data_IF_683078432633
#
_entry.id   IF_683078432633
#
_cell.length_a   1.000
_cell.length_b   1.000
_cell.length_c   1.000
_cell.angle_alpha   90.00
_cell.angle_beta   90.00
_cell.angle_gamma   90.00
#
_symmetry.space_group_name_H-M   'P 1'
#
loop_
_entity.id
_entity.type
_entity.pdbx_description
1 polymer ?
#
# COMPACT_ATOMS: atom_id res chain seq x y z
N UNK A 1 3.11 18.07 26.01
CA UNK A 1 2.18 18.39 25.01
C UNK A 1 1.53 19.46 24.60
N UNK A 2 1.32 20.00 23.41
CA UNK A 2 1.15 21.55 23.18
C UNK A 2 -0.51 21.87 23.13
N UNK A 3 -0.87 23.23 23.44
CA UNK A 3 -1.92 23.48 23.18
C UNK A 3 -2.76 23.39 21.90
N UNK A 4 -1.70 23.60 20.81
CA UNK A 4 -2.38 23.45 19.48
C UNK A 4 -1.83 21.95 18.59
N UNK A 5 -1.40 21.19 19.22
CA UNK A 5 -1.89 20.11 18.72
C UNK A 5 -2.87 18.95 19.51
N UNK A 6 -3.69 19.98 20.64
CA UNK A 6 -4.75 19.35 21.41
C UNK A 6 -6.16 19.83 19.85
N UNK A 7 -5.99 21.27 19.54
CA UNK A 7 -6.74 21.54 18.72
C UNK A 7 -6.78 21.22 17.34
N UNK A 8 -5.69 20.70 16.73
CA UNK A 8 -5.43 19.71 15.81
C UNK A 8 -6.36 18.61 15.75
N UNK A 9 -6.09 18.01 16.85
CA UNK A 9 -6.32 17.02 17.12
C UNK A 9 -8.58 16.94 16.75
N UNK A 10 -8.63 18.06 17.75
CA UNK A 10 -10.29 18.17 17.92
C UNK A 10 -10.86 18.69 16.71
N UNK A 11 -10.25 19.34 15.68
CA UNK A 11 -10.81 19.61 14.46
C UNK A 11 -10.68 18.70 13.58
N UNK A 12 -9.55 17.49 13.68
CA UNK A 12 -9.11 16.81 12.13
C UNK A 12 -9.11 15.42 12.86
N UNK A 13 -9.48 15.10 13.95
CA UNK A 13 -9.21 13.56 14.46
C UNK A 13 -10.34 12.87 13.91
N UNK A 14 -9.85 11.56 13.93
CA UNK A 14 -10.98 10.53 13.71
C UNK A 14 -11.56 10.05 15.47
N UNK A 15 -12.54 9.94 15.54
CA UNK A 15 -13.42 9.28 16.75
C UNK A 15 -13.34 8.41 16.88
N UNK A 16 -13.13 7.07 15.80
CA UNK A 16 -13.31 5.55 15.83
C UNK A 16 -12.61 5.54 14.70
N UNK A 17 -12.17 4.59 14.97
CA UNK A 17 -11.63 3.37 13.61
C UNK A 17 -13.08 2.25 13.08
N UNK A 18 -13.01 1.98 14.40
CA UNK A 18 -14.14 0.81 14.27
C UNK A 18 -15.82 1.45 13.78
N UNK A 19 -16.14 2.48 13.95
CA UNK A 19 -17.50 2.79 13.97
C UNK A 19 -17.44 2.42 11.68
N UNK A 20 -16.03 2.69 11.35
CA UNK A 20 -16.03 2.72 9.57
C UNK A 20 -16.70 1.33 9.22
N UNK A 21 -16.04 0.37 9.86
CA UNK A 21 -16.38 -1.07 9.65
C UNK A 21 -17.39 -1.36 9.79
N UNK A 22 -18.51 -0.75 10.74
CA UNK A 22 -19.51 -1.45 10.61
C UNK A 22 -20.65 -0.93 9.78
N UNK A 23 -20.05 -0.05 8.47
CA UNK A 23 -21.22 0.47 8.00
C UNK A 23 -21.61 -0.43 6.83
N UNK A 24 -22.58 -0.29 5.69
CA UNK A 24 -23.08 -1.59 5.07
C UNK A 24 -22.25 -1.83 4.22
N UNK A 25 -22.53 -2.99 3.92
CA UNK A 25 -21.65 -3.82 3.08
C UNK A 25 -20.15 -3.91 3.12
N UNK A 26 -19.47 -4.00 4.50
CA UNK A 26 -18.30 -4.71 5.11
C UNK A 26 -18.36 -6.26 5.24
N UNK A 27 -17.57 -7.07 5.17
CA UNK A 27 -17.90 -7.64 5.60
C UNK A 27 -17.76 -7.97 7.70
N UNK A 28 -18.97 -8.63 8.05
CA UNK A 28 -18.44 -8.76 9.53
C UNK A 28 -17.10 -9.28 9.71
N UNK A 29 -16.05 -9.95 9.51
CA UNK A 29 -15.20 -10.39 9.83
C UNK A 29 -13.91 -9.19 10.05
N UNK A 30 -14.54 -8.36 9.09
CA UNK A 30 -13.22 -7.03 8.48
C UNK A 30 -12.63 -6.70 9.92
N UNK A 31 -13.34 -6.20 10.44
CA UNK A 31 -12.97 -5.73 11.94
C UNK A 31 -12.01 -6.29 12.74
N UNK A 32 -12.48 -7.72 13.01
CA UNK A 32 -12.32 -8.65 13.65
C UNK A 32 -10.45 -9.48 12.86
N UNK A 33 -10.18 -9.21 11.75
CA UNK A 33 -9.24 -9.31 10.99
C UNK A 33 -8.09 -7.61 10.78
N UNK A 34 -8.99 -6.67 10.76
CA UNK A 34 -7.97 -5.23 10.47
C UNK A 34 -8.18 -4.33 11.31
N UNK A 35 -9.03 -4.81 13.13
CA UNK A 35 -9.23 -3.42 13.59
C UNK A 35 -7.85 -2.95 13.83
N UNK A 36 -6.90 -4.08 14.66
CA UNK A 36 -5.56 -3.46 15.19
C UNK A 36 -4.76 -2.99 14.27
N UNK A 37 -4.60 -2.90 12.57
CA UNK A 37 -4.76 -1.96 11.53
C UNK A 37 -4.86 -0.64 11.68
N UNK A 38 -6.27 -0.76 11.87
CA UNK A 38 -6.85 0.76 11.73
C UNK A 38 -6.80 1.42 12.82
N UNK A 39 -6.67 0.63 14.23
CA UNK A 39 -6.43 1.52 15.15
C UNK A 39 -4.51 2.21 15.51
N UNK A 40 -3.82 1.32 14.71
CA UNK A 40 -2.86 1.79 14.79
C UNK A 40 -2.30 2.95 13.69
N UNK A 41 -2.99 2.89 12.33
CA UNK A 41 -3.15 4.04 11.60
C UNK A 41 -3.76 5.33 11.92
N UNK A 42 -4.88 5.35 12.69
CA UNK A 42 -5.28 6.32 13.83
C UNK A 42 -4.24 6.91 14.92
N UNK A 43 -3.57 5.95 15.10
CA UNK A 43 -2.93 6.52 16.61
C UNK A 43 -1.64 7.27 15.71
N UNK A 44 -1.19 6.64 14.79
CA UNK A 44 0.00 7.59 13.70
C UNK A 44 -0.53 8.87 13.28
N UNK A 45 -1.98 8.63 12.65
CA UNK A 45 -2.45 10.08 12.53
C UNK A 45 -2.70 11.12 13.72
N UNK A 46 -3.05 10.51 14.59
CA UNK A 46 -3.31 11.34 15.72
C UNK A 46 -2.00 11.64 16.34
N UNK A 47 -0.85 11.14 16.38
CA UNK A 47 0.93 11.24 16.79
C UNK A 47 0.79 12.46 16.38
N UNK A 48 1.21 12.43 14.49
CA UNK A 48 1.40 13.65 14.05
C UNK A 48 0.80 14.85 13.75
N UNK A 49 -0.67 15.20 14.69
CA UNK A 49 -1.57 15.85 14.53
C UNK A 49 -0.95 16.75 15.33
N UNK A 50 -0.68 15.94 16.99
CA UNK A 50 -0.04 16.31 17.96
C UNK A 50 1.11 17.00 17.74
N UNK A 51 2.25 16.30 17.27
CA UNK A 51 3.36 16.45 17.85
C UNK A 51 4.04 16.27 15.98
N UNK A 52 4.34 17.16 15.43
CA UNK A 52 4.81 16.81 14.06
C UNK A 52 6.76 16.87 13.80
N UNK A 53 6.96 17.31 15.40
CA UNK A 53 8.77 17.15 15.09
C UNK A 53 9.59 15.86 15.29
N UNK A 54 10.28 15.66 14.57
CA UNK A 54 10.77 14.56 13.78
C UNK A 54 10.65 13.26 14.57
N UNK A 55 11.66 13.85 15.48
CA UNK A 55 12.53 12.57 16.71
C UNK A 55 11.07 12.39 17.60
N UNK A 56 10.54 13.73 17.92
CA UNK A 56 9.52 13.13 19.23
C UNK A 56 8.49 12.20 18.19
N UNK A 57 8.16 12.29 16.91
CA UNK A 57 7.00 11.59 16.34
C UNK A 57 8.01 10.33 16.03
N UNK A 58 9.08 9.75 15.78
CA UNK A 58 9.76 8.99 15.46
C UNK A 58 9.73 8.15 17.13
N UNK A 59 10.51 8.34 18.25
CA UNK A 59 9.92 7.83 19.32
C UNK A 59 8.83 7.64 19.38
N UNK A 60 7.79 7.54 19.12
CA UNK A 60 6.56 7.44 19.20
C UNK A 60 5.89 6.64 18.19
N UNK A 61 6.19 6.21 16.90
CA UNK A 61 5.74 5.77 16.28
C UNK A 61 6.43 4.24 16.50
N UNK A 62 7.97 4.40 16.74
CA UNK A 62 8.45 3.38 17.21
C UNK A 62 8.10 1.81 18.59
N UNK A 63 6.90 2.35 19.24
CA UNK A 63 6.33 1.75 20.09
C UNK A 63 5.45 0.92 19.57
N UNK A 64 5.01 0.72 18.26
CA UNK A 64 3.95 0.21 17.67
C UNK A 64 4.59 -1.11 17.55
N UNK A 65 3.50 -2.34 17.61
CA UNK A 65 4.39 -3.97 17.55
C UNK A 65 4.85 -3.57 15.74
N UNK A 66 6.54 -4.56 16.01
CA UNK A 66 7.54 -4.05 14.72
C UNK A 66 6.92 -4.51 13.83
N UNK A 67 5.27 -5.31 13.28
CA UNK A 67 5.06 -5.85 12.24
C UNK A 67 3.79 -4.65 12.03
N UNK A 68 3.50 -3.58 12.68
CA UNK A 68 2.49 -2.41 12.07
C UNK A 68 3.21 -1.22 12.19
N UNK A 69 4.30 -1.34 12.78
CA UNK A 69 5.05 0.61 12.37
C UNK A 69 4.82 1.15 11.03
N UNK A 70 5.14 0.56 10.14
CA UNK A 70 4.93 0.57 8.67
C UNK A 70 3.70 1.36 8.69
N UNK A 71 2.59 0.50 9.24
CA UNK A 71 0.99 1.36 9.53
C UNK A 71 0.92 2.53 10.17
N UNK A 72 2.01 2.89 11.33
CA UNK A 72 2.04 4.02 12.14
C UNK A 72 2.56 4.77 11.54
N UNK A 73 3.28 4.51 10.41
CA UNK A 73 3.84 5.23 9.81
C UNK A 73 3.10 5.79 8.65
N UNK A 74 2.28 5.35 8.07
CA UNK A 74 1.38 5.53 7.37
C UNK A 74 0.38 6.18 7.65
N UNK A 75 -0.16 6.52 9.14
CA UNK A 75 -0.90 7.44 9.68
C UNK A 75 -0.48 8.89 9.76
N UNK A 76 1.18 8.93 10.10
CA UNK A 76 1.91 9.93 10.35
C UNK A 76 1.59 10.78 8.95
N UNK A 77 1.68 10.23 7.86
CA UNK A 77 2.09 10.79 6.49
C UNK A 77 0.65 10.96 5.93
N UNK A 78 -0.65 11.06 6.84
CA UNK A 78 -1.66 11.45 6.42
C UNK A 78 -1.59 12.38 7.80
N UNK A 79 -1.28 13.02 9.02
CA UNK A 79 -1.23 13.62 9.68
C UNK A 79 -0.17 14.49 9.07
N UNK A 80 0.55 14.56 8.68
CA UNK A 80 1.82 15.87 8.20
C UNK A 80 0.87 16.62 6.73
N UNK A 81 0.73 15.45 6.44
CA UNK A 81 0.17 16.06 4.30
C UNK A 81 -0.92 16.89 4.97
N UNK A 82 -1.92 16.91 5.78
CA UNK A 82 -3.23 17.61 6.31
C UNK A 82 -2.67 18.65 6.70
N UNK A 83 -1.71 18.37 8.04
CA UNK A 83 -0.98 20.02 7.93
C UNK A 83 -0.13 20.72 7.17
N UNK A 84 0.32 19.84 5.85
CA UNK A 84 0.91 20.96 5.12
C UNK A 84 0.00 21.55 3.95
N UNK A 85 -1.22 20.26 3.44
CA UNK A 85 -2.40 21.51 3.21
C UNK A 85 -2.64 22.88 3.51
N UNK A 86 -2.46 23.07 5.32
CA UNK A 86 -3.02 23.84 5.56
C UNK A 86 -1.75 25.11 6.13
N UNK A 87 -0.75 24.27 6.21
CA UNK A 87 0.50 25.05 5.84
C UNK A 87 1.89 24.75 5.05
N UNK A 88 1.56 24.97 3.85
CA UNK A 88 2.66 24.47 2.70
C UNK A 88 3.68 24.33 2.75
N UNK A 89 4.46 25.94 3.43
CA UNK A 89 5.77 26.61 3.71
C UNK A 89 6.70 25.70 4.87
N UNK A 90 5.51 24.58 5.45
CA UNK A 90 6.56 23.91 6.31
C UNK A 90 6.94 22.68 5.77
N UNK A 91 6.69 22.30 4.69
CA UNK A 91 7.29 20.95 3.94
C UNK A 91 7.51 19.77 4.58
N UNK A 92 6.28 19.72 5.82
CA UNK A 92 6.89 18.51 6.43
C UNK A 92 6.87 17.01 5.87
N UNK A 93 6.16 16.79 4.61
CA UNK A 93 6.29 15.47 3.93
C UNK A 93 7.87 15.30 3.17
N UNK A 94 8.19 16.24 2.83
CA UNK A 94 9.54 16.17 2.30
C UNK A 94 10.40 16.18 3.39
N UNK A 95 10.00 17.14 4.47
CA UNK A 95 11.30 16.63 5.38
C UNK A 95 10.77 15.16 6.10
N UNK A 96 9.94 14.73 6.47
CA UNK A 96 10.20 13.12 7.21
C UNK A 96 10.60 12.44 6.24
N UNK A 97 10.50 12.47 4.85
CA UNK A 97 10.70 11.16 3.42
C UNK A 97 11.98 11.59 3.83
N UNK A 98 12.96 12.44 3.93
CA UNK A 98 14.51 12.60 3.63
C UNK A 98 15.23 12.23 4.45
N UNK A 99 14.38 12.51 6.07
CA UNK A 99 14.76 11.99 7.56
C UNK A 99 14.59 10.60 7.89
N UNK A 100 13.72 10.44 9.40
CA UNK A 100 13.20 9.60 9.52
C UNK A 100 12.00 8.87 9.60
N UNK A 101 11.45 8.91 8.26
CA UNK A 101 10.93 8.18 7.77
C UNK A 101 11.32 7.71 6.49
N UNK A 102 12.53 7.26 5.94
CA UNK A 102 12.83 6.74 4.49
C UNK A 102 13.01 5.62 4.69
N UNK A 103 12.86 4.27 5.68
CA UNK A 103 13.03 3.41 5.92
C UNK A 103 11.02 2.94 5.82
N UNK A 104 10.11 3.99 5.49
CA UNK A 104 8.82 3.65 5.51
C UNK A 104 8.22 4.68 4.48
N UNK A 105 9.02 4.93 3.30
CA UNK A 105 8.40 5.75 2.44
C UNK A 105 7.17 5.49 1.58
N UNK A 106 7.00 4.31 1.46
CA UNK A 106 5.50 3.34 0.61
C UNK A 106 5.15 3.84 1.55
N UNK A 107 4.82 3.03 3.17
CA UNK A 107 3.10 3.31 3.56
C UNK A 107 2.97 4.64 4.47
N UNK A 108 3.78 5.47 4.17
CA UNK A 108 4.41 6.75 4.38
C UNK A 108 3.28 8.05 3.12
N UNK A 109 3.95 7.35 2.17
CA UNK A 109 3.12 7.96 1.25
C UNK A 109 1.82 7.40 0.61
N UNK A 110 1.19 6.25 1.19
CA UNK A 110 -0.34 6.03 1.31
C UNK A 110 -0.92 7.04 2.23
N UNK A 111 -0.31 7.05 3.01
CA UNK A 111 -1.39 8.37 4.27
C UNK A 111 -1.40 9.04 3.71
N UNK A 112 -0.10 9.84 2.65
CA UNK A 112 0.02 11.01 2.10
C UNK A 112 -1.32 11.52 1.14
N UNK A 113 -1.35 10.26 0.38
CA UNK A 113 -2.99 10.22 -0.98
C UNK A 113 -4.24 9.76 0.28
N UNK A 114 -4.17 9.67 1.26
CA UNK A 114 -5.49 8.83 2.39
C UNK A 114 -5.80 10.51 2.39
N UNK A 115 -5.06 11.22 3.34
CA UNK A 115 -5.10 13.19 3.38
C UNK A 115 -5.80 13.68 2.20
N UNK A 116 -4.98 13.24 0.95
CA UNK A 116 -4.97 14.50 -0.24
C UNK A 116 -6.41 13.91 -0.83
N UNK A 117 -7.33 12.75 -0.49
CA UNK A 117 -8.79 12.01 -0.60
C UNK A 117 -9.65 12.83 0.16
N UNK A 118 -9.29 12.92 1.38
CA UNK A 118 -10.47 14.07 2.19
C UNK A 118 -10.09 15.45 1.98
N UNK A 119 -9.45 15.79 1.72
CA UNK A 119 -8.94 17.32 1.09
C UNK A 119 -9.21 18.06 -0.40
N UNK A 120 -10.17 16.80 -0.76
CA UNK A 120 -9.94 16.60 -2.38
C UNK A 120 -9.14 17.50 -3.24
N UNK A 121 -7.30 16.94 -2.77
CA UNK A 121 -6.17 17.47 -3.50
C UNK A 121 -5.95 16.65 -4.66
N UNK A 122 -5.93 16.54 -5.65
CA UNK A 122 -4.95 15.68 -6.47
C UNK A 122 -3.98 15.32 -6.61
N UNK A 123 -3.60 14.10 -6.47
CA UNK A 123 -2.43 13.33 -5.80
C UNK A 123 -0.82 13.75 -6.89
N UNK A 124 -1.27 14.34 -8.34
CA UNK A 124 -0.77 14.60 -9.20
C UNK A 124 -0.10 15.77 -9.01
N UNK A 125 -0.71 17.08 -8.46
CA UNK A 125 -0.38 18.34 -7.82
C UNK A 125 1.08 18.68 -7.76
N UNK A 126 1.35 17.54 -6.73
CA UNK A 126 2.82 17.41 -5.65
C UNK A 126 3.59 16.21 -6.37
N UNK A 127 3.00 15.37 -7.62
CA UNK A 127 4.08 14.06 -7.62
C UNK A 127 5.56 14.57 -7.78
N UNK A 128 5.88 15.89 -8.50
CA UNK A 128 7.25 16.37 -9.08
C UNK A 128 7.77 16.94 -8.18
N UNK A 129 7.30 16.97 -6.76
CA UNK A 129 8.19 17.30 -5.95
C UNK A 129 8.83 16.04 -4.59
N UNK A 130 7.80 14.63 -4.69
CA UNK A 130 7.86 13.39 -4.13
C UNK A 130 9.19 12.66 -4.82
N UNK A 131 9.41 11.23 -4.31
CA UNK A 131 9.98 10.28 -4.84
C UNK A 131 9.60 10.10 -5.75
N UNK A 132 10.78 10.19 -7.68
CA UNK A 132 9.94 9.58 -8.61
C UNK A 132 9.13 8.42 -8.79
N UNK A 133 9.64 7.47 -8.29
CA UNK A 133 8.96 5.88 -8.42
C UNK A 133 7.74 5.92 -6.91
N UNK A 134 7.85 6.25 -5.67
CA UNK A 134 7.11 6.33 -4.51
C UNK A 134 5.87 7.19 -4.53
N UNK A 135 6.13 8.19 -5.23
CA UNK A 135 5.66 9.56 -5.03
C UNK A 135 3.81 9.13 -6.10
N UNK A 136 3.99 8.04 -6.90
CA UNK A 136 3.03 7.61 -7.60
C UNK A 136 1.64 6.63 -6.45
N UNK A 137 2.36 6.33 -5.14
CA UNK A 137 1.52 5.69 -4.29
C UNK A 137 0.90 7.32 -3.63
N UNK A 138 0.95 7.94 -3.71
CA UNK A 138 -0.03 9.13 -2.95
C UNK A 138 -1.25 8.82 -4.23
N UNK A 139 -1.39 8.71 -5.01
CA UNK A 139 -2.82 8.03 -5.76
C UNK A 139 -2.91 6.57 -5.52
N UNK A 140 -2.67 5.90 -4.99
CA UNK A 140 -2.84 4.08 -4.28
C UNK A 140 -3.75 4.64 -2.90
N UNK A 141 -2.95 5.19 -2.13
CA UNK A 141 -3.83 5.86 -0.60
C UNK A 141 -5.00 6.91 -1.44
N UNK A 142 -4.93 7.61 -2.04
CA UNK A 142 -6.20 8.18 -2.97
C UNK A 142 -7.01 7.24 -2.75
N UNK A 143 -7.04 6.60 -3.76
CA UNK A 143 -7.96 5.47 -4.26
C UNK A 143 -8.37 4.54 -3.23
N UNK A 144 -7.41 4.08 -2.68
CA UNK A 144 -8.13 3.29 -1.26
C UNK A 144 -8.70 4.14 -0.23
N UNK A 145 -8.33 5.80 -0.07
CA UNK A 145 -9.46 6.26 0.56
C UNK A 145 -10.64 6.09 -0.03
N UNK A 146 -10.94 6.22 -1.16
CA UNK A 146 -12.78 6.61 -1.84
C UNK A 146 -12.72 5.41 -1.67
N UNK A 147 -12.58 4.17 -2.06
CA UNK A 147 -13.26 3.00 -2.03
C UNK A 147 -13.66 2.29 -0.17
N UNK A 148 -12.77 2.84 0.19
CA UNK A 148 -12.82 2.57 2.09
C UNK A 148 -13.84 2.94 2.46
N UNK A 149 -13.69 4.51 2.44
CA UNK A 149 -14.66 5.64 3.37
C UNK A 149 -15.74 5.86 2.84
N UNK A 150 -15.79 5.86 1.22
CA UNK A 150 -17.13 5.73 0.16
C UNK A 150 -17.56 4.98 0.07
N UNK A 151 -17.39 3.78 0.24
CA UNK A 151 -17.85 2.67 -0.26
C UNK A 151 -19.42 2.40 -0.71
N UNK A 152 -19.87 2.35 -1.53
CA UNK A 152 -21.09 1.79 -1.97
C UNK A 152 -21.16 0.43 -1.88
N UNK A 153 -22.56 -0.17 -1.59
CA UNK A 153 -22.75 -1.51 -1.75
C UNK A 153 -23.20 -2.01 -3.26
N UNK A 154 -23.32 -0.68 -4.09
CA UNK A 154 -23.64 -1.19 -5.54
C UNK A 154 -22.96 -0.58 -6.58
N UNK A 155 -22.78 -1.47 -7.50
CA UNK A 155 -22.15 -0.51 -8.95
C UNK A 155 -22.60 0.65 -8.78
N UNK A 156 -21.35 1.52 -9.48
CA UNK A 156 -20.09 1.20 -9.62
C UNK A 156 -19.22 1.82 -8.32
N UNK A 157 -18.34 0.42 -8.08
CA UNK A 157 -18.69 0.43 -6.51
C UNK A 157 -17.48 2.18 -6.27
N UNK A 158 -16.55 2.81 -6.81
CA UNK A 158 -15.96 3.67 -6.88
C UNK A 158 -15.68 4.44 -8.41
N UNK A 159 -15.84 5.74 -8.55
CA UNK A 159 -15.93 6.25 -9.52
C UNK A 159 -14.38 7.09 -9.59
N UNK A 160 -13.42 6.59 -10.17
CA UNK A 160 -12.43 7.32 -10.67
C UNK A 160 -12.51 8.77 -11.28
N UNK A 161 -12.02 9.87 -10.28
CA UNK A 161 -11.67 11.21 -10.50
C UNK A 161 -11.17 11.26 -12.15
N UNK A 162 -11.89 11.90 -13.04
CA UNK A 162 -11.86 12.47 -14.63
C UNK A 162 -10.40 13.37 -14.97
N UNK A 163 -9.99 14.01 -13.74
CA UNK A 163 -8.77 14.79 -13.31
C UNK A 163 -7.48 13.64 -13.67
N UNK A 164 -7.20 12.51 -13.47
CA UNK A 164 -6.35 11.68 -13.20
C UNK A 164 -5.74 11.52 -14.56
N UNK A 165 -4.05 11.16 -14.77
CA UNK A 165 -3.73 10.84 -15.45
C UNK A 165 -3.82 9.31 -15.96
N UNK A 166 -3.51 8.82 -16.82
CA UNK A 166 -4.03 7.54 -17.13
C UNK A 166 -2.87 6.16 -16.02
N UNK A 167 -2.33 6.73 -15.49
CA UNK A 167 -1.18 6.17 -15.07
C UNK A 167 -1.30 6.63 -13.42
N UNK A 168 -1.89 7.53 -13.29
CA UNK A 168 -2.21 7.72 -11.47
C UNK A 168 -4.08 6.77 -11.31
N UNK A 169 -4.48 6.71 -12.36
CA UNK A 169 -5.77 5.90 -12.46
C UNK A 169 -5.61 4.60 -12.43
N UNK A 170 -4.78 3.78 -12.74
CA UNK A 170 -4.11 2.37 -12.37
C UNK A 170 -3.38 2.77 -10.68
N UNK A 171 -2.72 3.33 -10.59
CA UNK A 171 -2.31 3.53 -9.10
C UNK A 171 -3.56 3.42 -7.97
N UNK A 172 -4.49 4.51 -8.71
CA UNK A 172 -5.49 4.91 -8.12
C UNK A 172 -6.43 3.17 -7.55
N UNK A 173 -7.00 2.41 -8.74
CA UNK A 173 -7.51 1.50 -8.74
C UNK A 173 -6.44 0.14 -8.08
N UNK A 174 -4.99 0.24 -8.07
CA UNK A 174 -4.34 -0.65 -6.87
C UNK A 174 -4.88 -0.13 -5.68
N UNK A 175 -4.50 1.04 -5.18
CA UNK A 175 -5.58 1.46 -3.74
C UNK A 175 -7.20 0.73 -3.34
N UNK A 176 -8.09 0.94 -4.79
CA UNK A 176 -9.04 0.18 -4.80
C UNK A 176 -8.90 -0.99 -4.50
N UNK A 177 -8.57 -2.12 -4.92
CA UNK A 177 -7.98 -2.91 -4.82
C UNK A 177 -7.33 -3.82 -3.58
N UNK A 178 -7.06 -2.83 -2.86
CA UNK A 178 -6.40 -2.83 -1.40
C UNK A 178 -7.52 -2.68 -0.12
N UNK A 179 -8.36 -1.73 -0.71
CA UNK A 179 -9.55 -1.25 0.00
C UNK A 179 -10.49 -2.39 0.30
N UNK A 180 -10.49 -3.13 -1.13
CA UNK A 180 -11.43 -4.37 -0.89
C UNK A 180 -11.03 -6.03 -0.23
N UNK A 181 -9.78 -5.34 -0.18
CA UNK A 181 -9.41 -7.11 0.30
C UNK A 181 -9.90 -6.96 2.27
N UNK A 182 -9.61 -5.29 2.66
CA UNK A 182 -9.48 -5.00 3.89
C UNK A 182 -11.19 -4.89 4.28
N UNK A 183 -12.36 -4.23 3.15
CA UNK A 183 -13.56 -3.98 3.32
C UNK A 183 -13.85 -5.95 3.29
N UNK A 184 -13.75 -6.30 2.87
CA UNK A 184 -14.70 -7.42 2.25
C UNK A 184 -13.97 -8.89 3.30
N UNK A 185 -13.18 -8.44 4.36
CA UNK A 185 -12.46 -9.05 5.93
C UNK A 185 -11.48 -10.31 5.08
N UNK A 186 -10.69 -9.74 4.30
CA UNK A 186 -9.64 -10.74 3.51
C UNK A 186 -10.19 -11.99 3.03
N UNK A 187 -11.43 -12.09 2.46
CA UNK A 187 -11.86 -13.32 1.98
C UNK A 187 -11.97 -13.25 0.29
N UNK A 188 -11.24 -14.28 -0.28
CA UNK A 188 -10.70 -13.77 -2.03
C UNK A 188 -12.32 -14.46 -2.39
N UNK A 189 -13.11 -15.10 -2.12
CA UNK A 189 -14.66 -15.88 -3.23
C UNK A 189 -14.95 -14.04 -2.63
N UNK A 190 -15.35 -13.04 -1.37
CA UNK A 190 -15.93 -12.19 -1.54
C UNK A 190 -15.29 -11.35 -2.67
N UNK A 191 -13.96 -11.14 -2.81
CA UNK A 191 -13.42 -10.30 -3.46
C UNK A 191 -13.51 -10.83 -5.11
N UNK A 192 -13.21 -11.82 -5.64
CA UNK A 192 -13.52 -12.24 -6.64
C UNK A 192 -14.53 -12.29 -7.57
N UNK A 193 -16.05 -11.99 -6.20
CA UNK A 193 -17.26 -11.89 -6.50
C UNK A 193 -17.43 -10.05 -7.27
N UNK A 194 -17.09 -9.45 -6.14
CA UNK A 194 -17.10 -7.87 -6.53
C UNK A 194 -15.93 -7.41 -7.58
N UNK A 195 -14.84 -8.21 -8.15
CA UNK A 195 -14.44 -7.49 -9.30
C UNK A 195 -15.21 -7.74 -10.27
N UNK A 196 -16.19 -8.49 -10.39
CA UNK A 196 -16.89 -8.21 -11.58
C UNK A 196 -17.55 -7.84 -12.07
N UNK A 197 -17.95 -6.40 -11.25
CA UNK A 197 -18.93 -5.68 -11.30
C UNK A 197 -17.82 -4.33 -11.58
N UNK A 198 -16.44 -4.48 -11.41
CA UNK A 198 -15.93 -3.59 -12.57
C UNK A 198 -15.10 -3.84 -14.25
N UNK A 199 -15.19 -2.56 -14.87
CA UNK A 199 -14.21 -2.98 -16.15
C UNK A 199 -13.39 -3.18 -16.07
N UNK A 200 -13.43 -4.55 -16.82
CA UNK A 200 -12.08 -5.50 -17.41
C UNK A 200 -10.69 -4.59 -17.56
N UNK A 201 -10.47 -3.58 -18.19
CA UNK A 201 -9.78 -2.59 -18.40
C UNK A 201 -9.07 -2.20 -16.66
N UNK A 202 -9.71 -2.35 -15.68
CA UNK A 202 -9.26 -2.04 -13.81
C UNK A 202 -9.13 -3.20 -13.61
N UNK A 203 -9.26 -4.70 -13.74
CA UNK A 203 -8.65 -5.57 -13.33
C UNK A 203 -7.23 -5.77 -12.50
N UNK A 204 -6.20 -5.43 -13.71
CA UNK A 204 -4.92 -5.56 -13.40
C UNK A 204 -4.36 -4.34 -11.96
N UNK A 205 -5.11 -3.62 -12.07
CA UNK A 205 -4.70 -2.77 -10.70
C UNK A 205 -5.12 -3.03 -9.55
N UNK A 206 -6.37 -3.40 -9.53
CA UNK A 206 -7.15 -4.04 -8.24
C UNK A 206 -6.21 -5.36 -8.39
N UNK A 207 -6.42 -6.05 -8.77
CA UNK A 207 -5.66 -7.74 -8.07
C UNK A 207 -4.16 -6.79 -8.12
N UNK A 208 -3.31 -6.15 -8.35
CA UNK A 208 -2.19 -5.71 -8.13
C UNK A 208 -2.41 -4.99 -6.48
N UNK A 209 -3.31 -4.31 -6.16
CA UNK A 209 -3.23 -4.01 -4.82
C UNK A 209 -4.00 -4.89 -3.80
N UNK A 210 -4.44 -5.66 -4.43
CA UNK A 210 -4.86 -7.37 -3.83
C UNK A 210 -3.91 -7.94 -3.33
N UNK A 211 -2.89 -8.01 -4.41
CA UNK A 211 -1.55 -9.05 -3.93
C UNK A 211 -0.79 -8.07 -2.77
N UNK A 212 -1.03 -6.91 -2.72
CA UNK A 212 0.00 -5.91 -2.31
C UNK A 212 -0.68 -6.33 -0.57
N UNK A 213 -1.78 -5.83 -0.57
CA UNK A 213 -2.88 -5.74 0.66
C UNK A 213 -2.39 -7.48 1.72
N UNK A 214 -2.80 -8.30 0.74
CA UNK A 214 -3.13 -9.73 1.40
C UNK A 214 -1.76 -10.17 1.94
N UNK A 215 -0.67 -9.62 1.26
CA UNK A 215 0.74 -10.01 1.67
C UNK A 215 1.11 -8.90 2.84
N UNK A 216 0.75 -7.63 2.71
CA UNK A 216 1.81 -7.10 3.46
C UNK A 216 0.67 -6.51 4.70
N UNK A 217 -0.51 -6.68 4.96
CA UNK A 217 -1.42 -6.57 5.89
C UNK A 217 -2.12 -7.91 6.53
N UNK A 218 -1.49 -9.04 5.76
CA UNK A 218 -2.23 -10.69 6.11
C UNK A 218 -3.72 -11.31 5.41
N UNK A 219 -3.81 -12.39 5.61
CA UNK A 219 -4.63 -13.32 5.42
C UNK A 219 -4.70 -14.82 5.40
N UNK A 220 -6.08 -15.57 5.80
CA UNK A 220 -5.61 -16.91 5.69
C UNK A 220 -4.96 -17.46 4.33
N UNK A 221 -4.37 -18.43 5.04
CA UNK A 221 -3.31 -19.59 4.03
C UNK A 221 -4.42 -19.73 3.02
N UNK A 222 -5.60 -20.29 3.35
CA UNK A 222 -6.26 -20.60 2.23
C UNK A 222 -7.07 -19.61 1.11
N UNK A 223 -7.48 -18.38 1.90
CA UNK A 223 -7.97 -17.35 1.15
C UNK A 223 -6.47 -16.95 0.10
N UNK A 224 -5.25 -16.63 0.36
CA UNK A 224 -4.13 -16.53 -0.30
C UNK A 224 -4.17 -17.56 -1.29
N UNK A 225 -4.21 -19.10 -1.11
CA UNK A 225 -4.41 -19.87 -2.38
C UNK A 225 -5.77 -19.58 -3.20
N UNK A 226 -6.71 -19.42 -2.70
CA UNK A 226 -7.87 -18.73 -3.64
C UNK A 226 -7.80 -18.08 -4.05
N UNK A 227 -7.32 -16.98 -4.26
CA UNK A 227 -6.59 -15.94 -4.99
C UNK A 227 -5.73 -16.25 -6.05
N UNK A 228 -4.76 -16.92 -6.03
CA UNK A 228 -4.15 -17.72 -7.11
C UNK A 228 -5.17 -18.22 -8.17
N UNK A 229 -5.98 -19.13 -7.93
CA UNK A 229 -7.40 -19.40 -8.45
C UNK A 229 -8.32 -18.22 -9.02
N UNK A 230 -8.78 -17.58 -8.60
CA UNK A 230 -9.10 -16.45 -8.83
C UNK A 230 -9.01 -15.26 -9.75
N UNK A 231 -7.72 -15.15 -9.08
CA UNK A 231 -6.57 -13.92 -10.39
C UNK A 231 -5.69 -14.61 -11.11
N UNK A 232 -6.28 -15.92 -11.73
CA UNK A 232 -5.10 -16.98 -12.37
C UNK A 232 -4.61 -16.17 -13.59
N UNK A 233 -4.93 -15.32 -14.59
CA UNK A 233 -4.79 -13.86 -15.48
C UNK A 233 -3.93 -13.41 -14.77
N UNK A 234 -3.74 -12.86 -13.67
CA UNK A 234 -3.11 -11.69 -12.98
C UNK A 234 -2.58 -12.01 -11.76
N UNK A 235 -1.64 -13.29 -12.44
CA UNK A 235 -0.58 -13.91 -11.26
C UNK A 235 0.41 -12.98 -11.30
N UNK A 236 0.95 -12.43 -12.35
CA UNK A 236 1.61 -11.38 -11.99
C UNK A 236 1.68 -9.98 -11.55
N UNK A 237 0.66 -10.08 -11.61
CA UNK A 237 0.08 -8.59 -10.92
C UNK A 237 0.20 -9.02 -8.91
N UNK A 238 -0.15 -10.10 -8.73
CA UNK A 238 -0.33 -10.94 -7.49
C UNK A 238 0.88 -10.91 -6.66
N UNK A 239 2.27 -11.38 -7.69
CA UNK A 239 3.33 -11.08 -7.65
C UNK A 239 4.32 -10.05 -7.16
N UNK A 240 4.12 -8.85 -7.66
CA UNK A 240 4.65 -8.24 -8.22
C UNK A 240 4.56 -6.89 -6.92
N UNK A 241 2.98 -7.48 -6.38
CA UNK A 241 2.29 -6.38 -5.06
C UNK A 241 3.11 -7.32 -3.96
N UNK A 242 2.98 -8.77 -3.87
CA UNK A 242 3.76 -9.36 -2.76
C UNK A 242 5.35 -8.87 -3.03
N UNK A 243 6.12 -8.82 -3.82
CA UNK A 243 6.71 -8.45 -3.95
C UNK A 243 7.60 -7.34 -3.02
N UNK A 244 6.53 -6.07 -3.96
CA UNK A 244 7.07 -4.78 -3.16
C UNK A 244 6.31 -4.88 -1.78
N UNK A 245 5.47 -5.47 -1.18
CA UNK A 245 5.19 -5.91 0.12
C UNK A 245 6.55 -6.43 1.02
N UNK A 246 7.25 -7.44 0.56
CA UNK A 246 8.70 -8.08 1.41
C UNK A 246 9.35 -6.93 1.12
N UNK A 247 9.58 -6.07 0.08
CA UNK A 247 10.21 -5.21 -0.27
C UNK A 247 10.18 -3.92 0.84
N UNK A 248 9.24 -3.49 0.86
CA UNK A 248 8.59 -2.51 2.35
C UNK A 248 8.93 -2.75 3.47
N UNK A 249 8.93 -4.06 3.44
CA UNK A 249 9.00 -4.98 5.19
C UNK A 249 10.70 -5.09 5.21
N UNK A 250 11.67 -5.44 4.37
CA UNK A 250 12.84 -5.58 4.37
C UNK A 250 13.59 -3.87 4.25
N UNK A 251 13.28 -2.72 3.84
CA UNK A 251 13.53 -1.53 3.65
C UNK A 251 13.10 -1.07 5.82
N UNK A 252 12.22 -1.69 6.04
CA UNK A 252 11.80 -1.30 7.13
C UNK A 252 12.14 -1.97 8.50
N UNK A 253 13.40 -2.91 8.07
CA UNK A 253 14.03 -4.08 9.16
C UNK A 253 12.55 -4.78 9.70
N UNK A 254 11.26 -5.03 9.31
CA UNK A 254 10.07 -5.30 9.60
C UNK A 254 9.45 -6.48 9.64
N UNK A 255 10.42 -8.33 9.79
CA UNK A 255 9.55 -9.12 8.71
C UNK A 255 8.25 -9.15 9.51
N UNK A 256 7.00 -9.65 8.92
CA UNK A 256 6.40 -10.46 9.24
C UNK A 256 6.37 -11.74 8.27
N UNK A 257 5.17 -12.96 9.49
CA UNK A 257 5.45 -14.29 9.35
C UNK A 257 4.25 -14.13 7.85
N UNK A 258 2.98 -13.39 7.57
CA UNK A 258 1.89 -13.30 6.80
C UNK A 258 3.04 -12.87 5.51
N UNK A 259 3.84 -12.24 5.60
CA UNK A 259 4.29 -11.85 4.44
C UNK A 259 5.38 -12.94 3.60
N UNK A 260 5.84 -13.33 4.60
CA UNK A 260 6.43 -14.74 4.07
C UNK A 260 5.90 -16.07 3.49
N UNK A 261 4.74 -16.03 3.78
CA UNK A 261 3.80 -17.25 3.16
C UNK A 261 3.22 -16.37 2.12
N UNK A 262 2.79 -15.03 2.06
CA UNK A 262 2.20 -14.75 0.78
C UNK A 262 3.50 -14.67 -0.50
N UNK A 263 4.43 -14.81 -0.61
CA UNK A 263 5.70 -14.28 -1.32
C UNK A 263 5.66 -15.92 -1.48
N UNK A 264 5.63 -17.23 -0.52
CA UNK A 264 5.99 -18.24 -1.26
C UNK A 264 4.59 -18.85 -1.47
N UNK A 265 3.72 -18.22 -2.00
CA UNK A 265 2.15 -18.53 -2.77
C UNK A 265 2.46 -17.92 -4.07
N UNK A 266 2.39 -16.50 -4.09
CA UNK A 266 2.32 -16.08 -4.85
C UNK A 266 3.73 -15.80 -5.89
N UNK A 267 5.08 -15.20 -5.07
CA UNK A 267 6.13 -15.45 -6.36
C UNK A 267 6.94 -16.69 -6.53
N UNK A 268 6.15 -17.83 -5.48
CA UNK A 268 7.30 -18.95 -5.39
C UNK A 268 8.10 -18.63 -5.00
N UNK A 269 8.49 -18.03 -3.63
CA UNK A 269 10.16 -17.68 -3.10
C UNK A 269 9.94 -17.25 -1.68
N UNK A 270 10.93 -17.27 -1.11
CA UNK A 270 10.63 -16.48 0.33
C UNK A 270 10.83 -15.09 0.43
N UNK A 271 10.14 -14.36 1.27
CA UNK A 271 10.09 -13.07 0.98
C UNK A 271 11.89 -12.29 1.13
N UNK A 272 12.47 -12.65 1.42
CA UNK A 272 13.98 -11.85 1.12
C UNK A 272 14.08 -12.15 0.07
N UNK A 273 13.78 -13.31 -0.73
CA UNK A 273 14.19 -13.47 -2.08
C UNK A 273 13.33 -12.42 -2.98
N UNK A 274 12.40 -12.34 -2.55
CA UNK A 274 11.10 -11.49 -3.22
C UNK A 274 12.22 -9.75 -3.01
N UNK A 275 11.85 -9.48 -1.75
CA UNK A 275 12.71 -8.19 -1.42
C UNK A 275 13.75 -7.52 -2.57
N UNK A 276 14.58 -8.39 -2.63
CA UNK A 276 15.66 -8.25 -2.76
C UNK A 276 15.52 -8.34 -4.87
N UNK A 277 14.67 -9.15 -5.34
CA UNK A 277 14.64 -8.83 -6.57
C UNK A 277 13.76 -7.21 -6.85
N UNK A 278 13.05 -6.63 -5.91
CA UNK A 278 12.27 -5.86 -5.83
C UNK A 278 13.04 -4.32 -5.78
N UNK A 279 14.07 -4.55 -4.77
CA UNK A 279 15.32 -4.02 -4.43
C UNK A 279 16.32 -3.62 -5.50
N UNK A 280 17.07 -4.62 -6.41
CA UNK A 280 17.57 -4.50 -7.53
C UNK A 280 16.65 -4.45 -8.83
N UNK A 281 15.51 -4.33 -9.06
CA UNK A 281 15.24 -3.80 -10.06
C UNK A 281 14.34 -2.48 -10.08
N UNK A 282 14.70 -2.08 -8.58
CA UNK A 282 15.03 -0.47 -8.35
C UNK A 282 16.02 0.12 -8.43
N UNK A 283 17.30 -0.31 -8.48
CA UNK A 283 18.86 0.59 -8.50
C UNK A 283 18.45 1.12 -10.13
N UNK A 284 18.03 0.07 -10.96
CA UNK A 284 18.57 0.55 -12.23
C UNK A 284 17.22 1.18 -13.01
N UNK A 285 16.06 1.97 -12.27
CA UNK A 285 14.88 2.80 -12.98
C UNK A 285 15.56 4.00 -13.44
N UNK A 286 15.86 3.98 -14.70
CA UNK A 286 15.88 5.28 -15.41
C UNK A 286 14.52 6.07 -15.44
N UNK A 287 14.91 7.42 -15.29
CA UNK A 287 14.04 8.41 -15.03
C UNK A 287 13.84 9.25 -16.37
N UNK A 288 14.57 8.99 -17.15
CA UNK A 288 14.82 9.37 -18.82
C UNK A 288 13.89 9.05 -19.35
N UNK A 289 12.99 8.00 -19.06
CA UNK A 289 12.16 7.22 -20.35
C UNK A 289 10.74 7.66 -20.24
N UNK A 290 10.01 7.90 -21.58
CA UNK A 290 8.57 8.46 -21.48
C UNK A 290 7.14 7.98 -20.65
N UNK A 291 8.11 6.45 -19.92
CA UNK A 291 7.26 5.69 -18.76
C UNK A 291 7.25 6.24 -17.35
N UNK A 292 6.47 6.42 -16.46
CA UNK A 292 6.35 6.64 -15.02
C UNK A 292 7.45 5.56 -14.84
N UNK A 293 8.12 6.11 -13.76
CA UNK A 293 9.12 5.65 -12.86
C UNK A 293 8.87 4.23 -12.20
N UNK A 294 7.55 4.53 -11.37
CA UNK A 294 6.89 3.14 -10.94
C UNK A 294 6.34 2.15 -11.63
N UNK A 295 6.14 2.49 -12.97
CA UNK A 295 5.67 1.65 -14.12
C UNK A 295 6.49 0.48 -14.59
N UNK A 296 7.76 1.29 -14.56
CA UNK A 296 9.41 0.60 -14.94
C UNK A 296 9.76 -0.31 -13.78
N UNK A 297 9.51 0.49 -12.78
CA UNK A 297 10.08 -0.63 -11.88
C UNK A 297 9.10 -1.94 -11.19
N UNK A 298 7.78 -1.80 -11.61
CA UNK A 298 6.78 -2.70 -11.29
C UNK A 298 7.58 -3.69 -12.55
N UNK A 299 7.29 -3.19 -13.84
CA UNK A 299 7.38 -3.95 -14.67
C UNK A 299 9.00 -4.91 -14.79
N UNK A 300 9.87 -4.45 -13.73
CA UNK A 300 11.33 -4.88 -13.52
C UNK A 300 11.36 -5.64 -12.67
N UNK A 301 10.21 -5.68 -11.62
CA UNK A 301 9.76 -6.80 -10.39
C UNK A 301 9.25 -7.95 -11.61
N UNK A 302 8.63 -7.87 -12.27
CA UNK A 302 7.80 -8.74 -13.00
C UNK A 302 8.63 -9.77 -13.94
N UNK A 303 9.70 -8.85 -14.33
CA UNK A 303 10.97 -9.43 -15.21
C UNK A 303 11.66 -10.24 -14.68
N UNK A 304 11.91 -9.71 -13.65
CA UNK A 304 13.01 -10.85 -12.50
C UNK A 304 12.32 -11.61 -11.98
N UNK A 305 11.23 -11.50 -11.44
CA UNK A 305 10.26 -12.39 -10.87
C UNK A 305 10.12 -13.94 -11.59
N UNK A 306 10.27 -13.72 -13.64
CA UNK A 306 10.08 -14.35 -14.52
C UNK A 306 11.08 -15.77 -15.01
N UNK A 307 12.18 -14.34 -15.03
CA UNK A 307 13.57 -14.99 -14.97
C UNK A 307 14.15 -16.05 -14.36
N UNK A 308 14.23 -15.79 -12.84
CA UNK A 308 14.60 -16.70 -12.23
C UNK A 308 13.50 -18.17 -11.63
N UNK A 309 12.18 -17.99 -12.37
CA UNK A 309 11.37 -18.88 -12.15
C UNK A 309 11.89 -20.04 -13.45
N UNK A 310 12.79 -19.56 -14.44
CA UNK A 310 13.13 -20.53 -15.40
C UNK A 310 14.49 -21.13 -14.95
N UNK A 311 15.28 -20.01 -14.41
CA UNK A 311 16.71 -20.98 -13.28
C UNK A 311 16.07 -22.21 -12.46
N UNK A 312 15.15 -21.72 -11.83
CA UNK A 312 14.81 -22.80 -10.84
C UNK A 312 14.19 -24.46 -11.88
N UNK A 313 13.44 -24.05 -12.76
CA UNK A 313 13.07 -25.45 -13.62
C UNK A 313 14.12 -26.15 -14.70
N UNK A 314 15.17 -25.20 -14.50
CA UNK A 314 16.55 -25.75 -15.29
C UNK A 314 17.37 -26.14 -14.13
N UNK A 315 17.29 -27.45 -13.35
CA UNK A 315 18.47 -28.03 -12.65
C UNK A 315 19.58 -28.31 -13.42
N UNK A 316 20.99 -28.05 -13.22
CA UNK A 316 22.15 -27.81 -13.45
C UNK A 316 22.61 -29.49 -14.19
N UNK A 317 22.50 -29.37 -15.61
CA UNK A 317 22.79 -30.74 -16.73
C UNK A 317 24.31 -30.37 -16.22
N UNK A 318 24.84 -30.17 -15.47
CA UNK A 318 26.83 -30.07 -15.09
C UNK A 318 27.25 -30.92 -14.33
N UNK A 319 27.82 -32.22 -14.59
CA UNK A 319 28.09 -32.91 -15.22
C UNK A 319 28.11 -34.49 -14.98
N UNK A 320 27.76 -35.06 -15.81
CA UNK A 320 28.56 -36.79 -15.67
C UNK A 320 29.17 -36.78 -17.56
N UNK A 321 30.61 -36.71 -17.45
CA UNK A 321 31.03 -36.86 -18.33
C UNK A 321 33.00 -36.05 -17.99
N UNK A 322 33.13 -37.94 -17.93
CA UNK A 322 34.72 -38.64 -18.06
C UNK A 322 35.11 -38.36 -16.35
#
# INVERSE_FOLDING_TARGET
MTVSGQIRRRLFGVSSARSVFERDGFSPLAWTRFGAIAETLVDGYHAALHDPLPEDLEARLASAPIELRGIAWEGAGMGLAALDVMTPAAQRVRRFVRGVASNHRYPFYVGVGLAYARLRQPPERRLASLDPVLGWVTADGYGFHEAFFRRRPYPPYVRVPADLTSYSRRMFDQGVGRALWFSLGGDADLVGFQLRGFEPSRHQALWAGIGLASSYCGGSQDDLWKLTMRGAEFRTQLAVGAAIAAWGRAVAASPAAHTETACRIFCGRSAAAAAEIAERARADVSYLTARPAMAEWRHRIAAGLAESAVERRTPFLVGAGN
#
